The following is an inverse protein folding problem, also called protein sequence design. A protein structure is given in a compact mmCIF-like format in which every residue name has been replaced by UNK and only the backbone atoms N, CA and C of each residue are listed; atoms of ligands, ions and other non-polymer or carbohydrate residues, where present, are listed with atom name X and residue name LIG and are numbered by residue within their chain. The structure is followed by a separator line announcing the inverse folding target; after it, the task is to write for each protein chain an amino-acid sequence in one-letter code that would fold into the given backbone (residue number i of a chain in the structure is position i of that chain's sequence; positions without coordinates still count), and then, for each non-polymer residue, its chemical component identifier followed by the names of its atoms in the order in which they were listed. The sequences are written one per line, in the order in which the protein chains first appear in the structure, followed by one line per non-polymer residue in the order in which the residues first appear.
data_IF_525597120962
#
_entry.id   IF_525597120962
#
_cell.length_a   1.000
_cell.length_b   1.000
_cell.length_c   1.000
_cell.angle_alpha   90.00
_cell.angle_beta   90.00
_cell.angle_gamma   90.00
#
_symmetry.space_group_name_H-M   'P 1'
#
loop_
_entity.id
_entity.type
_entity.pdbx_description
1 polymer ?
#
# COMPACT_ATOMS: atom_id res chain seq x y z
N UNK A 1 -2.42 -4.86 1.69
CA UNK A 1 -2.01 -5.20 0.00
C UNK A 1 -0.79 -5.55 0.09
N UNK A 2 0.28 -4.28 -0.33
CA UNK A 2 1.12 -4.18 -0.44
C UNK A 2 2.26 -4.95 0.24
N UNK A 3 2.19 -5.62 1.18
CA UNK A 3 2.60 -6.84 1.80
C UNK A 3 2.20 -7.97 1.26
N UNK A 4 1.43 -8.31 0.43
CA UNK A 4 0.84 -9.87 -0.25
C UNK A 4 1.58 -9.72 -1.44
N UNK A 5 1.64 -11.49 -1.47
CA UNK A 5 2.53 -11.67 -2.65
C UNK A 5 3.62 -11.50 -2.72
N UNK A 6 5.06 -11.90 -4.09
CA UNK A 6 6.16 -11.48 -4.54
C UNK A 6 6.48 -10.62 -5.02
N UNK A 7 7.43 -9.40 -4.90
CA UNK A 7 7.31 -8.56 -5.64
C UNK A 7 7.70 -8.78 -7.49
N UNK A 8 8.02 -10.27 -7.02
CA UNK A 8 8.89 -10.59 -8.98
C UNK A 8 8.39 -12.07 -9.11
N UNK A 9 8.32 -12.39 -10.25
CA UNK A 9 8.41 -13.93 -10.19
C UNK A 9 6.87 -13.77 -11.70
N UNK A 10 6.56 -15.09 -12.18
CA UNK A 10 5.43 -15.18 -13.29
C UNK A 10 4.12 -15.37 -12.47
N UNK A 11 2.79 -14.57 -12.66
CA UNK A 11 1.76 -14.65 -12.30
C UNK A 11 1.39 -16.07 -12.50
N UNK A 12 1.21 -16.35 -11.42
CA UNK A 12 0.22 -17.99 -11.83
C UNK A 12 -1.16 -18.04 -10.68
N UNK A 13 -1.68 -19.22 -10.56
CA UNK A 13 -2.98 -19.47 -9.34
C UNK A 13 -2.40 -19.00 -8.20
N UNK A 14 -1.14 -19.06 -7.79
CA UNK A 14 -0.81 -19.58 -6.55
C UNK A 14 -1.01 -17.96 -5.97
N UNK A 15 -0.60 -17.19 -7.36
CA UNK A 15 0.06 -15.53 -7.17
C UNK A 15 -2.07 -15.06 -6.93
N UNK A 16 -2.87 -15.52 -8.05
CA UNK A 16 -3.95 -15.23 -7.98
C UNK A 16 -5.09 -15.44 -6.56
N UNK A 17 -4.45 -16.47 -6.35
CA UNK A 17 -5.39 -16.94 -4.99
C UNK A 17 -4.51 -16.21 -3.55
N UNK A 18 -3.53 -15.69 -3.45
CA UNK A 18 -2.72 -14.77 -2.53
C UNK A 18 -3.64 -13.41 -2.52
N UNK A 19 -4.02 -13.24 -4.19
CA UNK A 19 -4.16 -11.82 -3.66
C UNK A 19 -5.91 -11.72 -3.89
N UNK A 20 -6.27 -12.23 -4.07
CA UNK A 20 -7.89 -12.77 -3.65
C UNK A 20 -8.04 -12.72 -2.29
N UNK A 21 -7.28 -14.02 -1.41
CA UNK A 21 -7.12 -13.78 0.01
C UNK A 21 -6.73 -12.57 0.60
N UNK A 22 -5.70 -11.47 -0.09
CA UNK A 22 -5.64 -10.19 0.76
C UNK A 22 -6.68 -8.98 0.63
N UNK A 23 -7.51 -9.45 -0.69
CA UNK A 23 -8.89 -8.67 -1.24
C UNK A 23 -9.51 -8.71 0.40
N UNK A 24 -9.46 -10.47 0.46
CA UNK A 24 -10.97 -10.52 1.30
C UNK A 24 -10.40 -10.05 2.82
N UNK A 25 -9.37 -9.95 2.89
CA UNK A 25 -8.86 -8.96 4.25
C UNK A 25 -9.53 -7.71 4.23
N UNK A 26 -9.42 -7.28 3.39
CA UNK A 26 -9.93 -5.58 3.10
C UNK A 26 -11.19 -5.60 2.28
N UNK A 27 -12.17 -6.73 2.58
CA UNK A 27 -14.11 -6.91 2.67
C UNK A 27 -14.42 -6.73 1.21
N UNK A 28 -13.56 -7.10 0.03
CA UNK A 28 -13.79 -7.77 -1.08
C UNK A 28 -14.28 -9.00 -0.61
N UNK A 29 -15.25 -9.66 -2.04
CA UNK A 29 -15.98 -10.50 -1.92
C UNK A 29 -16.00 -11.29 -3.14
N UNK A 30 -14.95 -11.08 -3.94
CA UNK A 30 -14.51 -11.80 -5.36
C UNK A 30 -14.02 -13.23 -5.19
N UNK A 31 -15.01 -13.74 -5.90
CA UNK A 31 -14.36 -15.55 -5.76
C UNK A 31 -12.87 -16.05 -5.78
N UNK A 32 -12.25 -15.22 -7.52
CA UNK A 32 -11.33 -15.70 -7.99
C UNK A 32 -10.69 -14.19 -8.88
N UNK A 33 -9.45 -14.10 -8.93
CA UNK A 33 -9.08 -13.42 -9.70
C UNK A 33 -8.45 -14.26 -11.45
N UNK A 34 -9.08 -13.88 -12.63
CA UNK A 34 -8.10 -14.07 -13.95
C UNK A 34 -7.18 -13.94 -14.11
N UNK A 35 -6.01 -14.35 -14.55
CA UNK A 35 -4.53 -14.25 -14.43
C UNK A 35 -4.48 -13.00 -15.48
N UNK A 36 -4.64 -12.46 -15.88
CA UNK A 36 -4.41 -10.95 -16.41
C UNK A 36 -4.98 -9.77 -15.29
N UNK A 37 -6.12 -10.18 -14.57
CA UNK A 37 -6.30 -8.89 -13.44
C UNK A 37 -5.25 -9.12 -12.27
N UNK A 38 -4.89 -10.60 -11.79
CA UNK A 38 -3.82 -10.87 -10.93
C UNK A 38 -2.36 -10.08 -11.76
N UNK A 39 -2.37 -10.17 -13.15
CA UNK A 39 -1.10 -9.43 -13.29
C UNK A 39 -0.97 -7.70 -13.60
N UNK A 40 -2.65 -7.64 -13.67
CA UNK A 40 -2.29 -5.88 -13.47
C UNK A 40 -2.41 -5.39 -12.07
N UNK A 41 -3.20 -6.16 -10.83
CA UNK A 41 -2.74 -5.98 -9.57
C UNK A 41 -1.40 -5.94 -9.12
N UNK A 42 -1.22 -7.13 -9.59
CA UNK A 42 0.26 -7.40 -9.07
C UNK A 42 1.67 -6.21 -9.89
N UNK A 43 1.17 -5.47 -10.93
CA UNK A 43 1.84 -4.57 -11.19
C UNK A 43 1.62 -3.23 -11.16
N UNK A 44 0.55 -3.04 -10.36
CA UNK A 44 0.38 -2.08 -9.47
C UNK A 44 1.10 -1.87 -8.05
N UNK A 45 0.77 -3.01 -7.64
CA UNK A 45 1.52 -3.51 -6.47
C UNK A 45 3.17 -3.00 -6.10
N UNK A 46 3.83 -3.23 -7.42
CA UNK A 46 4.93 -2.96 -7.52
C UNK A 46 4.89 -1.60 -7.52
N UNK A 47 4.15 -1.32 -8.61
CA UNK A 47 4.48 0.88 -8.57
C UNK A 47 3.85 1.38 -7.20
N UNK A 48 3.20 0.46 -6.18
CA UNK A 48 3.00 1.08 -5.10
C UNK A 48 3.88 0.99 -4.23
N UNK A 49 4.75 -0.05 -4.08
CA UNK A 49 6.01 -0.28 -3.25
C UNK A 49 7.59 0.73 -3.31
N UNK A 50 7.40 0.82 -5.25
CA UNK A 50 8.46 1.91 -5.41
C UNK A 50 8.07 3.75 -4.62
N UNK A 51 6.81 3.48 -5.09
CA UNK A 51 6.32 4.74 -4.43
C UNK A 51 6.49 4.92 -2.81
N UNK A 52 6.24 3.91 -2.25
CA UNK A 52 6.66 3.67 -0.89
C UNK A 52 7.98 3.58 0.05
N UNK A 53 9.08 3.57 -0.98
CA UNK A 53 10.18 3.86 -0.99
C UNK A 53 10.83 5.14 -1.06
N UNK A 54 10.01 5.98 -1.71
CA UNK A 54 10.36 7.08 -1.75
C UNK A 54 10.53 8.19 0.21
N UNK A 55 11.13 8.40 0.22
CA UNK A 55 11.79 9.04 1.63
C UNK A 55 11.45 10.42 1.98
N UNK A 56 11.91 11.01 0.55
CA UNK A 56 11.04 12.91 0.27
C UNK A 56 9.93 13.18 0.26
N UNK A 57 9.33 13.73 0.48
CA UNK A 57 7.49 13.81 0.66
C UNK A 57 7.58 14.72 -0.47
N UNK A 58 8.13 16.03 -0.95
CA UNK A 58 7.65 16.52 -2.29
C UNK A 58 7.98 15.73 -3.52
N UNK A 59 9.07 14.44 -3.48
CA UNK A 59 8.88 13.78 -4.53
C UNK A 59 8.21 12.84 -4.72
N UNK A 60 7.60 12.03 -3.41
CA UNK A 60 6.13 11.44 -2.91
C UNK A 60 5.14 11.51 -3.68
N UNK A 61 5.30 13.36 -3.42
CA UNK A 61 3.36 13.97 -3.98
C UNK A 61 3.82 14.27 -5.23
N UNK A 62 4.65 14.49 -5.70
CA UNK A 62 4.91 14.20 -7.61
C UNK A 62 4.52 13.17 -7.85
N UNK A 63 5.34 11.90 -7.27
CA UNK A 63 4.75 10.64 -8.01
C UNK A 63 3.50 10.55 -7.79
N UNK A 64 2.59 10.89 -6.25
CA UNK A 64 1.15 10.71 -6.43
C UNK A 64 0.71 11.08 -7.54
N UNK A 65 0.98 12.80 -8.01
CA UNK A 65 0.57 13.32 -9.09
C UNK A 65 0.74 12.73 -10.21
N UNK A 66 1.60 11.94 -10.85
CA UNK A 66 1.76 10.96 -11.82
C UNK A 66 0.85 10.32 -12.05
N UNK A 67 0.34 9.08 -11.05
CA UNK A 67 -0.75 8.18 -10.80
C UNK A 67 -1.62 8.91 -11.12
N UNK A 68 -2.04 10.28 -10.42
CA UNK A 68 -3.43 10.43 -10.35
C UNK A 68 -3.50 11.24 -12.45
N UNK A 69 -2.62 11.14 -12.89
CA UNK A 69 -2.70 11.80 -14.46
C UNK A 69 -2.82 10.20 -15.28
N UNK A 70 -2.49 9.54 -14.78
CA UNK A 70 -2.22 8.26 -15.67
C UNK A 70 -3.56 7.64 -15.79
N UNK A 71 -4.39 7.29 -14.37
CA UNK A 71 -5.44 6.59 -13.84
C UNK A 71 -6.53 7.08 -13.25
N UNK A 72 -5.99 8.34 -13.10
CA UNK A 72 -7.28 9.30 -12.02
C UNK A 72 -8.34 9.17 -13.25
N UNK A 73 -9.74 9.26 -12.76
CA UNK A 73 -10.48 10.17 -13.59
C UNK A 73 -11.46 11.13 -12.11
N UNK A 74 -12.51 11.84 -12.83
CA UNK A 74 -13.41 12.87 -11.88
C UNK A 74 -13.94 12.13 -11.03
N UNK A 75 -13.48 12.80 -9.47
CA UNK A 75 -14.17 12.41 -8.17
C UNK A 75 -15.78 11.99 -8.18
N UNK A 76 -15.94 10.98 -7.31
CA UNK A 76 -16.99 10.94 -6.94
C UNK A 76 -17.68 10.08 -5.85
N UNK A 77 -18.35 10.39 -5.36
CA UNK A 77 -19.02 10.01 -3.92
C UNK A 77 -19.84 8.60 -4.12
N UNK A 78 -18.88 7.63 -3.19
CA UNK A 78 -19.65 6.51 -2.96
C UNK A 78 -19.86 5.67 -1.83
N UNK A 79 -21.12 5.26 -2.06
CA UNK A 79 -21.01 4.23 -0.53
C UNK A 79 -21.93 2.78 -0.94
N UNK A 80 -21.00 1.83 -0.54
CA UNK A 80 -21.38 0.47 -0.84
C UNK A 80 -21.17 -0.27 0.43
N UNK A 81 -21.54 -1.88 0.76
CA UNK A 81 -20.92 -2.24 1.63
C UNK A 81 -20.65 -2.37 2.94
N UNK A 82 -21.87 -1.36 3.38
CA UNK A 82 -21.90 -0.93 4.82
C UNK A 82 -20.70 0.35 4.79
N UNK A 83 -19.92 0.58 4.13
CA UNK A 83 -19.28 1.69 3.80
C UNK A 83 -19.58 3.28 4.63
N UNK A 84 -19.47 4.04 5.15
CA UNK A 84 -19.78 5.44 4.60
C UNK A 84 -19.14 6.40 3.70
N UNK A 85 -20.20 7.16 2.94
CA UNK A 85 -19.67 8.08 1.95
C UNK A 85 -18.35 8.13 1.98
N UNK A 86 -17.51 8.04 0.91
CA UNK A 86 -16.10 8.30 0.48
C UNK A 86 -15.62 8.14 -0.69
N UNK A 87 -15.23 9.04 -1.83
CA UNK A 87 -14.32 9.82 -2.40
C UNK A 87 -13.79 8.33 -3.16
N UNK A 88 -14.23 7.88 -4.63
CA UNK A 88 -13.43 7.49 -5.84
C UNK A 88 -12.71 8.09 -6.82
N UNK A 89 -11.66 8.26 -6.91
CA UNK A 89 -11.09 8.38 -8.49
C UNK A 89 -10.74 7.68 -9.26
N UNK A 90 -10.87 6.52 -9.16
CA UNK A 90 -11.15 5.45 -9.99
C UNK A 90 -11.87 5.79 -11.29
N UNK A 91 -11.37 5.23 -12.58
CA UNK A 91 -12.29 5.03 -13.65
C UNK A 91 -14.22 4.22 -12.98
N UNK A 92 -15.34 4.31 -13.65
CA UNK A 92 -16.28 3.76 -13.19
C UNK A 92 -15.97 2.16 -13.51
N UNK A 93 -15.15 1.43 -14.53
CA UNK A 93 -15.21 0.51 -15.16
C UNK A 93 -13.72 0.06 -15.22
N UNK A 94 -13.21 1.16 -13.90
CA UNK A 94 -11.69 0.34 -14.00
C UNK A 94 -11.23 -1.31 -13.35
N UNK A 95 -9.93 -1.57 -13.85
CA UNK A 95 -9.59 -2.70 -13.94
C UNK A 95 -8.76 -2.59 -12.40
N UNK A 96 -8.92 -3.89 -11.33
CA UNK A 96 -8.22 -4.24 -10.74
C UNK A 96 -6.87 -3.12 -10.10
N UNK A 97 -6.08 -2.98 -11.09
CA UNK A 97 -4.84 -2.50 -10.93
C UNK A 97 -4.72 -0.47 -10.54
N UNK A 98 -5.79 -0.34 -11.52
CA UNK A 98 -6.23 0.89 -12.19
C UNK A 98 -6.98 1.37 -10.58
N UNK A 99 -7.44 0.77 -10.17
CA UNK A 99 -8.67 1.08 -9.24
C UNK A 99 -7.89 0.77 -7.35
N UNK A 100 -7.04 0.10 -7.74
CA UNK A 100 -5.39 0.35 -6.92
C UNK A 100 -4.83 1.41 -6.71
N UNK A 101 -4.59 1.55 -7.99
CA UNK A 101 -3.42 3.18 -7.78
C UNK A 101 -4.21 4.13 -7.62
N UNK A 102 -4.97 3.94 -8.26
CA UNK A 102 -5.93 5.54 -7.91
C UNK A 102 -6.40 6.05 -6.45
N UNK A 103 -6.92 4.44 -5.74
CA UNK A 103 -7.51 4.58 -4.46
C UNK A 103 -5.83 4.77 -3.65
N UNK A 104 -5.05 3.81 -4.26
CA UNK A 104 -3.40 3.98 -2.73
C UNK A 104 -3.04 5.58 -3.13
N UNK A 105 -3.10 5.97 -4.18
CA UNK A 105 -2.78 7.42 -4.63
C UNK A 105 -3.74 8.51 -3.52
N UNK A 106 -5.03 8.55 -3.87
CA UNK A 106 -5.81 9.10 -3.02
C UNK A 106 -5.58 9.20 -1.20
N UNK A 107 -5.51 8.17 -0.99
CA UNK A 107 -5.43 7.58 0.40
C UNK A 107 -3.45 8.49 1.00
N UNK A 108 -2.91 7.76 0.08
CA UNK A 108 -1.39 8.46 0.62
C UNK A 108 -1.45 10.24 0.07
N UNK A 109 -1.97 10.50 -0.80
CA UNK A 109 -2.36 12.77 -0.81
C UNK A 109 -2.99 12.89 0.26
N UNK A 110 -4.37 12.06 0.98
CA UNK A 110 -4.82 12.36 2.16
C UNK A 110 -4.09 13.00 3.25
N UNK A 111 -2.54 11.35 3.48
CA UNK A 111 -2.06 11.68 4.64
C UNK A 111 -0.98 12.91 4.59
N UNK A 112 -0.05 13.33 3.01
CA UNK A 112 0.45 14.09 3.35
C UNK A 112 -0.30 15.75 3.80
N UNK A 113 -1.61 15.85 2.50
CA UNK A 113 -2.15 16.69 2.90
C UNK A 113 -2.51 17.25 4.73
N UNK A 114 -2.63 15.88 5.44
CA UNK A 114 -3.13 16.31 6.89
C UNK A 114 -1.65 16.41 7.83
N UNK A 115 -0.67 15.82 7.17
CA UNK A 115 0.31 15.89 8.23
C UNK A 115 1.61 16.75 8.07
N UNK A 116 1.58 17.18 6.87
CA UNK A 116 2.70 17.51 5.98
C UNK A 116 3.84 16.58 5.70
N UNK A 117 3.87 15.77 6.03
CA UNK A 117 4.78 14.83 5.85
C UNK A 117 4.52 13.42 5.37
N UNK A 118 5.58 12.20 4.90
CA UNK A 118 5.24 11.21 4.49
C UNK A 118 4.99 10.26 6.35
N UNK A 119 3.82 9.73 6.35
CA UNK A 119 3.79 9.10 7.54
C UNK A 119 3.94 7.02 7.26
N UNK A 120 4.40 6.41 6.21
CA UNK A 120 4.69 5.91 5.79
C UNK A 120 6.31 4.94 5.56
N UNK A 121 6.88 3.68 4.99
CA UNK A 121 7.71 3.58 4.60
C UNK A 121 8.58 1.84 4.82
N UNK A 122 9.50 1.16 4.67
CA UNK A 122 10.02 0.43 4.77
C UNK A 122 10.20 -0.54 6.23
N UNK A 123 9.99 -1.12 6.61
CA UNK A 123 10.56 -1.90 7.75
C UNK A 123 11.98 -1.80 7.99
N UNK A 124 12.51 -1.07 9.28
CA UNK A 124 14.43 -1.11 9.51
C UNK A 124 14.56 -2.50 10.35
N UNK A 125 13.37 -3.26 11.13
CA UNK A 125 13.50 -4.69 11.42
C UNK A 125 14.52 -5.49 10.68
N UNK A 126 15.75 -5.52 11.21
CA UNK A 126 16.51 -7.00 10.25
C UNK A 126 15.61 -8.18 9.67
N UNK A 127 16.07 -8.56 8.36
CA UNK A 127 14.98 -9.78 8.37
C UNK A 127 13.58 -9.36 8.05
N UNK A 128 12.92 -8.07 7.99
CA UNK A 128 11.97 -7.71 7.84
C UNK A 128 11.55 -6.48 6.48
N UNK A 129 10.80 -7.41 5.50
CA UNK A 129 10.56 -6.57 4.33
C UNK A 129 9.52 -5.73 4.25
N UNK A 130 8.45 -5.71 5.21
CA UNK A 130 7.00 -5.27 5.21
C UNK A 130 7.18 -3.32 5.52
N UNK A 131 6.38 -3.33 4.74
CA UNK A 131 5.90 -1.65 4.52
C UNK A 131 4.97 -1.40 5.77
N UNK A 132 4.99 0.09 6.22
CA UNK A 132 3.96 0.44 7.16
C UNK A 132 3.06 1.32 6.47
N UNK A 133 2.14 1.76 6.83
CA UNK A 133 1.62 3.44 6.47
C UNK A 133 1.32 3.90 8.32
N UNK A 134 1.44 4.64 8.84
CA UNK A 134 1.44 5.33 10.00
C UNK A 134 0.00 6.46 9.86
N UNK A 135 -0.49 6.19 10.87
CA UNK A 135 -1.87 7.42 11.35
C UNK A 135 -1.67 8.49 11.52
N UNK A 136 -0.19 9.18 11.29
CA UNK A 136 0.74 10.40 11.23
C UNK A 136 0.93 10.61 12.68
N UNK A 137 0.27 10.37 13.57
CA UNK A 137 -0.15 10.68 15.07
C UNK A 137 1.67 10.65 15.67
N UNK A 138 2.17 11.23 16.44
CA UNK A 138 3.49 11.29 17.20
C UNK A 138 4.47 10.99 15.93
N UNK A 139 5.87 10.94 16.54
CA UNK A 139 7.19 10.85 15.64
C UNK A 139 7.47 9.42 14.42
N UNK A 140 8.17 10.43 13.49
CA UNK A 140 8.78 9.48 12.48
C UNK A 140 8.67 8.04 13.11
N UNK A 141 7.63 6.72 12.92
CA UNK A 141 7.85 5.50 12.99
C UNK A 141 8.66 4.52 11.84
N UNK A 142 9.17 3.92 12.60
CA UNK A 142 10.77 3.27 12.23
C UNK A 142 10.33 1.48 11.78
N UNK A 143 9.60 1.29 12.28
CA UNK A 143 9.01 -0.12 12.46
C UNK A 143 7.46 -0.69 11.73
N UNK A 144 7.44 -1.70 10.91
CA UNK A 144 5.76 -2.27 10.99
C UNK A 144 5.36 -2.82 12.03
N UNK A 145 5.34 -2.89 13.18
CA UNK A 145 4.68 -2.96 14.09
C UNK A 145 5.78 -3.76 15.49
N UNK A 146 4.47 -3.52 16.86
CA UNK A 146 5.65 -3.14 18.21
C UNK A 146 6.47 -4.94 18.63
N UNK A 147 6.16 -5.44 17.91
CA UNK A 147 7.36 -6.54 17.35
C UNK A 147 8.56 -7.21 17.02
N UNK A 148 8.15 -5.87 15.74
CA UNK A 148 9.60 -5.80 15.09
C UNK A 148 10.36 -4.37 15.83
N UNK A 149 9.79 -3.90 16.82
CA UNK A 149 10.64 -2.60 17.10
C UNK A 149 11.26 -3.24 18.56
N UNK A 150 10.21 -4.12 19.28
CA UNK A 150 10.88 -5.00 20.54
C UNK A 150 12.06 -5.71 20.22
N UNK A 151 11.85 -6.46 18.72
CA UNK A 151 13.09 -7.20 18.27
C UNK A 151 14.60 -6.63 17.80
N UNK A 152 14.29 -4.99 17.30
CA UNK A 152 15.49 -4.35 17.28
C UNK A 152 15.93 -4.24 18.71
N UNK A 153 15.12 -3.52 19.59
CA UNK A 153 15.30 -3.24 20.64
C UNK A 153 16.28 -3.89 21.73
N UNK A 154 16.02 -5.45 21.54
CA UNK A 154 16.72 -6.52 22.06
C UNK A 154 18.03 -6.73 21.52
N UNK A 155 18.07 -6.60 19.78
CA UNK A 155 19.23 -6.91 19.55
C UNK A 155 20.27 -6.32 19.91
N UNK A 156 19.44 -4.48 19.69
CA UNK A 156 20.51 -3.58 19.89
C UNK A 156 20.84 -3.11 21.48
N UNK A 157 20.22 -3.70 22.33
CA UNK A 157 21.02 -4.17 23.84
C UNK A 157 22.12 -5.38 23.96
N UNK A 158 21.72 -6.63 23.41
CA UNK A 158 22.46 -7.61 23.55
C UNK A 158 23.76 -7.30 22.30
N UNK A 159 23.88 -6.44 21.52
CA UNK A 159 25.28 -5.89 21.04
C UNK A 159 26.32 -5.08 21.80
N UNK A 160 25.41 -4.10 22.78
CA UNK A 160 26.11 -3.20 23.76
C UNK A 160 26.77 -3.90 24.84
N UNK A 161 25.77 -4.99 25.41
CA UNK A 161 27.00 -6.09 26.08
C UNK A 161 27.77 -7.03 25.83
N UNK A 162 28.14 -7.34 24.31
CA UNK A 162 29.36 -7.66 24.11
C UNK A 162 30.39 -6.60 24.19
#
# INVERSE_FOLDING_TARGET
MVNVAPAAGQVDEETAACLVSALHEHGETLERLELDEAADLTAALVRLRELLLIDDVDRAAQQINVIFDEVAARPRLSRHNDSPWHIHVDPADAGWGSWLLASSALALAGVIQEHGRRTWGRCEAAGCERYYIGDGRGGARRYCSARCASRSRVARHRSRQR
#
